data_IF_852662381948
#
_entry.id   IF_852662381948
#
_cell.length_a   1.000
_cell.length_b   1.000
_cell.length_c   1.000
_cell.angle_alpha   90.00
_cell.angle_beta   90.00
_cell.angle_gamma   90.00
#
_symmetry.space_group_name_H-M   'P 1'
#
loop_
_entity.id
_entity.type
_entity.pdbx_description
1 polymer ?
#
# COMPACT_ATOMS: atom_id res chain seq x y z
N UNK A 1 12.24 -22.09 -68.93
CA UNK A 1 12.27 -22.98 -68.09
C UNK A 1 12.87 -22.88 -66.60
N UNK A 2 12.23 -22.29 -65.52
CA UNK A 2 13.12 -22.63 -64.42
C UNK A 2 12.86 -23.44 -62.99
N UNK A 3 13.91 -24.10 -63.18
CA UNK A 3 14.15 -25.55 -62.17
C UNK A 3 13.68 -25.14 -60.99
N UNK A 4 12.17 -25.39 -60.43
CA UNK A 4 11.93 -25.94 -59.32
C UNK A 4 13.26 -25.53 -57.74
N UNK A 5 13.45 -24.77 -56.69
CA UNK A 5 14.37 -25.03 -56.03
C UNK A 5 14.05 -26.09 -54.54
N UNK A 6 14.87 -27.31 -54.73
CA UNK A 6 14.34 -28.16 -53.61
C UNK A 6 14.42 -27.59 -52.18
N UNK A 7 13.43 -27.97 -51.45
CA UNK A 7 13.40 -27.64 -50.17
C UNK A 7 14.43 -28.54 -49.23
N UNK A 8 15.46 -27.96 -49.07
CA UNK A 8 16.42 -28.27 -47.84
C UNK A 8 16.34 -27.84 -46.83
N UNK A 9 14.89 -28.30 -46.07
CA UNK A 9 14.44 -27.67 -44.84
C UNK A 9 14.05 -29.39 -44.03
N UNK A 10 13.99 -30.65 -45.24
CA UNK A 10 13.73 -32.12 -44.43
C UNK A 10 14.78 -32.78 -43.83
N UNK A 11 16.06 -32.21 -43.49
CA UNK A 11 16.98 -32.91 -42.68
C UNK A 11 16.58 -33.30 -41.75
N UNK A 12 16.22 -34.70 -41.62
CA UNK A 12 15.73 -36.06 -40.40
C UNK A 12 16.39 -35.45 -39.32
N UNK A 13 15.48 -34.76 -38.12
CA UNK A 13 15.70 -34.72 -36.79
C UNK A 13 15.03 -36.16 -36.48
N UNK A 14 15.65 -37.37 -35.69
CA UNK A 14 14.80 -37.97 -35.27
C UNK A 14 14.12 -37.92 -34.43
N UNK A 15 12.93 -37.63 -34.85
CA UNK A 15 11.56 -37.56 -33.42
C UNK A 15 11.58 -38.51 -32.38
N UNK A 16 12.68 -38.38 -31.73
CA UNK A 16 13.02 -39.45 -30.30
C UNK A 16 11.63 -39.06 -29.43
N UNK A 17 10.66 -40.09 -29.70
CA UNK A 17 9.60 -40.02 -28.98
C UNK A 17 10.10 -39.82 -27.25
N UNK A 18 9.72 -38.58 -27.04
CA UNK A 18 9.84 -38.56 -25.48
C UNK A 18 8.80 -39.71 -24.72
N UNK A 19 9.63 -40.37 -24.27
CA UNK A 19 8.71 -41.29 -23.16
C UNK A 19 8.11 -40.32 -22.28
N UNK A 20 7.10 -40.16 -22.11
CA UNK A 20 5.92 -39.68 -21.29
C UNK A 20 6.46 -40.16 -19.94
N UNK A 21 7.63 -38.94 -19.25
CA UNK A 21 7.61 -39.72 -17.52
C UNK A 21 6.20 -39.80 -17.27
N UNK A 22 5.85 -40.87 -16.29
CA UNK A 22 4.54 -40.93 -15.47
C UNK A 22 4.51 -40.67 -14.52
N UNK A 23 3.18 -40.15 -13.68
CA UNK A 23 2.75 -39.17 -12.99
C UNK A 23 4.15 -38.73 -11.78
N UNK A 24 4.95 -37.82 -12.10
CA UNK A 24 5.66 -37.70 -10.96
C UNK A 24 5.27 -36.78 -10.42
N UNK A 25 5.06 -37.95 -8.90
CA UNK A 25 4.57 -37.28 -7.34
C UNK A 25 5.54 -36.65 -7.04
N UNK A 26 6.31 -35.57 -7.45
CA UNK A 26 7.48 -34.62 -6.55
C UNK A 26 7.32 -33.29 -6.21
N UNK A 27 7.64 -32.54 -4.97
CA UNK A 27 7.46 -31.73 -4.54
C UNK A 27 7.57 -30.83 -6.13
N UNK A 28 7.49 -30.33 -6.95
CA UNK A 28 7.67 -30.05 -8.74
C UNK A 28 6.65 -29.83 -9.25
N UNK A 29 5.47 -30.86 -8.73
CA UNK A 29 4.54 -30.84 -9.06
C UNK A 29 3.20 -31.12 -8.23
N UNK A 30 3.58 -30.41 -6.92
CA UNK A 30 2.28 -30.06 -6.09
C UNK A 30 1.96 -28.66 -6.34
N UNK A 31 0.62 -28.53 -6.12
CA UNK A 31 0.28 -26.84 -6.12
C UNK A 31 1.32 -25.94 -5.66
N UNK A 32 2.41 -25.33 -6.40
CA UNK A 32 3.43 -24.79 -5.61
C UNK A 32 2.64 -23.64 -4.94
N UNK A 33 3.00 -23.72 -3.89
CA UNK A 33 2.24 -22.85 -2.17
C UNK A 33 1.59 -21.88 -2.60
N UNK A 34 0.86 -21.08 -2.18
CA UNK A 34 0.29 -19.79 -2.28
C UNK A 34 1.83 -18.62 -2.41
N UNK A 35 2.66 -18.56 -1.57
CA UNK A 35 3.99 -17.94 -1.33
C UNK A 35 4.59 -17.93 -3.13
N UNK A 36 5.04 -19.16 -2.84
CA UNK A 36 5.91 -19.07 -4.14
C UNK A 36 5.28 -18.56 -5.49
N UNK A 37 4.38 -19.44 -6.26
CA UNK A 37 3.89 -18.18 -7.00
C UNK A 37 3.47 -16.68 -7.26
N UNK A 38 3.59 -16.23 -5.91
CA UNK A 38 3.76 -14.93 -5.33
C UNK A 38 5.24 -14.49 -5.73
N UNK A 39 6.30 -15.29 -5.39
CA UNK A 39 7.70 -14.75 -5.41
C UNK A 39 7.98 -15.15 -6.57
N UNK A 40 7.53 -16.33 -7.97
CA UNK A 40 7.69 -16.36 -9.07
C UNK A 40 7.06 -15.16 -9.98
N UNK A 41 6.22 -14.42 -9.21
CA UNK A 41 5.04 -14.05 -10.26
C UNK A 41 5.96 -12.02 -9.91
N UNK A 42 6.27 -11.63 -8.84
CA UNK A 42 6.99 -10.48 -8.35
C UNK A 42 8.63 -10.93 -9.30
N UNK A 43 9.25 -12.03 -8.94
CA UNK A 43 10.27 -12.36 -10.13
C UNK A 43 9.97 -11.85 -11.71
N UNK A 44 8.89 -12.86 -11.92
CA UNK A 44 8.52 -12.08 -13.40
C UNK A 44 8.58 -10.78 -13.70
N UNK A 45 7.73 -10.06 -12.84
CA UNK A 45 7.41 -8.96 -13.09
C UNK A 45 9.03 -7.40 -12.83
N UNK A 46 9.60 -8.48 -11.77
CA UNK A 46 11.01 -7.13 -12.41
C UNK A 46 11.84 -7.07 -13.06
N UNK A 47 12.04 -8.51 -13.78
CA UNK A 47 12.92 -8.80 -15.02
C UNK A 47 11.46 -8.22 -16.31
N UNK A 48 10.36 -8.45 -16.17
CA UNK A 48 9.57 -7.48 -17.28
C UNK A 48 9.71 -6.00 -16.96
N UNK A 49 10.04 -5.11 -16.14
CA UNK A 49 9.59 -3.75 -16.01
C UNK A 49 11.48 -3.17 -16.23
N UNK A 50 12.83 -4.37 -15.53
CA UNK A 50 13.62 -4.20 -16.01
C UNK A 50 13.89 -4.15 -18.07
N UNK A 51 13.37 -5.04 -18.45
CA UNK A 51 13.29 -5.13 -19.85
C UNK A 51 12.68 -3.91 -20.52
N UNK A 52 11.48 -3.79 -20.08
CA UNK A 52 10.69 -2.33 -20.82
C UNK A 52 11.63 -1.15 -20.52
N UNK A 53 12.31 -1.07 -19.25
CA UNK A 53 13.34 0.34 -18.83
C UNK A 53 14.24 0.70 -19.55
N UNK A 54 14.98 -0.72 -20.07
CA UNK A 54 15.86 -1.12 -20.80
C UNK A 54 15.99 -0.90 -22.39
N UNK A 55 14.49 -1.22 -22.96
CA UNK A 55 14.09 -0.86 -24.28
C UNK A 55 13.33 0.26 -24.28
N UNK A 56 13.01 1.36 -23.74
CA UNK A 56 12.62 2.92 -23.32
C UNK A 56 13.94 3.08 -23.25
N UNK A 57 14.94 3.21 -22.45
CA UNK A 57 16.05 3.64 -22.84
C UNK A 57 16.41 4.01 -24.20
N UNK A 58 16.57 2.69 -24.78
CA UNK A 58 16.57 2.45 -26.25
C UNK A 58 16.23 3.54 -27.12
N UNK A 59 14.72 3.19 -27.20
CA UNK A 59 14.31 4.20 -28.10
C UNK A 59 14.04 5.93 -27.65
N UNK A 60 14.77 6.19 -26.27
CA UNK A 60 14.48 7.70 -26.11
C UNK A 60 15.96 8.12 -26.26
N UNK A 61 17.27 7.10 -26.19
CA UNK A 61 18.44 7.42 -26.75
C UNK A 61 17.98 7.78 -28.26
N UNK A 62 17.67 6.86 -29.21
CA UNK A 62 17.37 7.28 -30.57
C UNK A 62 16.28 8.09 -31.23
N UNK A 63 15.37 8.93 -29.89
CA UNK A 63 14.35 9.73 -30.53
C UNK A 63 14.63 10.85 -29.88
N UNK A 64 15.13 11.15 -28.51
CA UNK A 64 15.91 11.93 -27.91
C UNK A 64 16.75 12.92 -29.16
N UNK A 65 16.18 14.73 -29.31
CA UNK A 65 17.20 14.70 -30.48
C UNK A 65 18.67 14.98 -29.45
N UNK A 66 19.30 15.87 -30.24
CA UNK A 66 20.79 15.78 -29.32
C UNK A 66 20.60 16.66 -28.77
N UNK A 67 20.93 16.73 -27.30
CA UNK A 67 20.86 18.24 -26.76
C UNK A 67 21.19 19.39 -27.12
N UNK A 68 20.79 20.18 -27.28
CA UNK A 68 21.33 21.43 -27.91
C UNK A 68 22.31 22.25 -26.98
N UNK A 69 23.32 22.81 -27.74
CA UNK A 69 24.43 22.86 -26.38
C UNK A 69 24.20 24.20 -25.26
N UNK A 70 23.42 23.54 -24.46
CA UNK A 70 22.87 24.24 -23.39
C UNK A 70 24.30 24.61 -22.63
N UNK A 71 24.93 25.78 -21.56
CA UNK A 71 25.84 26.14 -21.27
C UNK A 71 26.36 25.00 -20.17
N UNK A 72 27.79 24.57 -19.57
CA UNK A 72 28.09 24.10 -18.95
C UNK A 72 27.40 24.43 -17.61
N UNK A 73 26.78 23.66 -16.76
CA UNK A 73 27.09 24.09 -15.16
C UNK A 73 26.55 22.73 -14.27
N UNK A 74 27.21 21.96 -13.56
CA UNK A 74 26.44 21.05 -12.16
C UNK A 74 26.76 19.43 -12.39
N UNK A 75 28.04 19.23 -12.00
CA UNK A 75 28.58 18.54 -11.55
C UNK A 75 28.01 16.88 -11.29
N UNK A 76 28.92 16.11 -12.01
CA UNK A 76 29.41 14.65 -11.65
C UNK A 76 29.02 14.20 -10.13
N UNK A 77 28.17 13.54 -9.66
CA UNK A 77 28.78 12.69 -8.29
C UNK A 77 28.58 11.21 -8.78
N UNK A 78 29.72 10.51 -9.11
CA UNK A 78 29.80 8.81 -8.75
C UNK A 78 30.04 8.91 -7.44
N UNK A 79 29.27 7.87 -6.86
CA UNK A 79 29.04 7.27 -5.77
C UNK A 79 29.49 5.77 -5.63
N UNK A 80 30.73 5.62 -5.40
CA UNK A 80 30.86 4.03 -5.20
C UNK A 80 31.03 4.04 -3.61
N UNK A 81 30.45 2.99 -3.28
CA UNK A 81 30.83 2.53 -2.00
C UNK A 81 31.44 1.07 -1.67
N UNK A 82 31.87 0.24 -0.91
CA UNK A 82 31.77 0.74 0.74
C UNK A 82 33.18 1.05 1.62
N UNK A 83 33.25 1.87 2.95
CA UNK A 83 33.61 1.19 4.32
C UNK A 83 33.04 2.27 5.46
N UNK A 84 32.74 2.09 6.49
CA UNK A 84 32.38 2.49 7.57
C UNK A 84 33.67 3.08 8.70
N UNK A 85 33.95 3.45 9.71
CA UNK A 85 32.38 3.83 10.62
C UNK A 85 32.41 5.55 11.58
N UNK A 86 31.64 5.73 12.09
CA UNK A 86 31.30 6.37 13.29
C UNK A 86 31.02 7.76 13.06
N UNK A 87 29.34 7.85 13.89
CA UNK A 87 28.35 8.45 14.25
C UNK A 87 28.76 10.02 14.27
N UNK A 88 27.19 10.83 15.14
CA UNK A 88 26.01 11.13 14.53
C UNK A 88 25.78 12.49 14.64
N UNK A 89 24.68 12.93 13.78
CA UNK A 89 24.25 14.23 13.85
C UNK A 89 22.74 14.04 13.08
N UNK A 90 21.91 15.26 12.95
CA UNK A 90 20.61 14.93 14.42
C UNK A 90 19.33 15.63 13.03
N UNK A 91 17.97 15.23 13.64
CA UNK A 91 16.85 15.51 13.26
C UNK A 91 16.43 16.48 11.93
N UNK A 92 16.21 17.17 11.00
CA UNK A 92 15.93 18.13 10.49
C UNK A 92 14.23 18.32 10.55
N UNK A 93 14.04 19.90 10.75
CA UNK A 93 12.36 20.20 10.84
C UNK A 93 11.73 20.49 9.12
N UNK A 94 10.82 20.42 9.23
CA UNK A 94 9.65 20.59 8.64
C UNK A 94 10.00 21.68 7.58
N UNK A 95 9.84 22.27 6.03
CA UNK A 95 9.80 23.07 5.11
C UNK A 95 8.36 24.41 5.21
N UNK A 96 8.35 24.50 6.47
CA UNK A 96 7.39 25.75 5.81
C UNK A 96 7.82 27.06 5.45
N UNK A 97 7.35 27.53 4.17
CA UNK A 97 8.02 28.89 3.67
C UNK A 97 6.76 29.44 2.40
N UNK A 98 5.62 29.83 2.87
CA UNK A 98 4.64 30.21 2.12
C UNK A 98 5.44 31.74 1.46
N UNK A 99 6.07 32.17 0.25
CA UNK A 99 6.22 33.27 0.04
C UNK A 99 4.57 34.09 -0.46
N UNK A 100 4.56 35.29 0.95
CA UNK A 100 4.13 36.57 0.97
C UNK A 100 4.02 37.29 -0.58
N UNK A 101 3.14 36.95 -1.41
CA UNK A 101 2.91 37.87 -2.19
C UNK A 101 2.20 38.99 -1.80
N UNK A 102 2.72 40.51 -1.68
CA UNK A 102 1.50 41.28 -1.22
C UNK A 102 0.97 41.82 -2.21
N UNK A 103 -0.68 41.52 -2.12
CA UNK A 103 -1.63 41.97 -2.61
C UNK A 103 -1.86 43.45 -3.06
N UNK A 104 -2.22 43.75 -4.23
CA UNK A 104 -2.57 44.88 -4.56
C UNK A 104 -3.17 45.50 -3.61
N UNK A 105 -3.42 47.16 -3.17
CA UNK A 105 -4.13 47.67 -1.99
C UNK A 105 -5.40 47.85 -2.54
N UNK A 106 -5.79 47.76 -3.76
CA UNK A 106 -7.46 47.93 -4.13
C UNK A 106 -8.30 46.53 -4.00
N UNK A 107 -7.37 45.40 -3.96
CA UNK A 107 -7.57 43.62 -3.45
C UNK A 107 -7.73 43.69 -2.10
N UNK A 108 -6.99 44.61 -1.44
CA UNK A 108 -6.74 43.94 0.33
C UNK A 108 -8.04 44.95 1.08
N UNK A 109 -8.83 46.03 -0.14
CA UNK A 109 -9.56 46.89 0.27
C UNK A 109 -10.97 46.29 0.30
N UNK A 110 -10.89 45.19 -0.96
CA UNK A 110 -11.88 44.24 -1.04
C UNK A 110 -11.92 43.32 -0.01
N UNK A 111 -11.09 42.81 0.69
CA UNK A 111 -10.91 41.99 1.47
C UNK A 111 -11.06 42.35 3.12
N UNK A 112 -10.80 43.68 2.95
CA UNK A 112 -11.14 44.37 4.40
C UNK A 112 -12.71 44.72 4.56
N UNK A 113 -13.04 44.96 3.53
CA UNK A 113 -14.49 45.06 3.65
C UNK A 113 -15.39 44.25 4.23
N UNK A 114 -16.12 44.64 5.21
CA UNK A 114 -17.17 43.55 6.14
C UNK A 114 -18.18 43.17 4.67
N UNK A 115 -18.51 41.75 5.00
CA UNK A 115 -19.21 41.09 3.92
C UNK A 115 -20.73 41.39 4.23
N UNK A 116 -21.02 42.65 3.88
CA UNK A 116 -22.64 43.61 3.68
C UNK A 116 -23.11 42.80 3.24
N UNK A 117 -24.66 42.40 3.99
CA UNK A 117 -25.40 40.92 3.50
C UNK A 117 -25.96 42.04 2.07
N UNK A 118 -26.23 41.17 0.99
CA UNK A 118 -26.54 40.96 -0.10
C UNK A 118 -27.80 42.51 0.30
N UNK A 119 -27.75 43.74 -0.30
CA UNK A 119 -28.65 44.81 -0.18
C UNK A 119 -30.09 44.10 -0.88
N UNK A 120 -31.14 44.65 0.27
CA UNK A 120 -32.08 43.87 -0.20
C UNK A 120 -33.03 44.17 -1.25
N UNK A 121 -32.89 42.93 -2.10
CA UNK A 121 -34.02 43.34 -3.20
C UNK A 121 -35.17 43.69 -2.79
N UNK A 122 -35.75 44.55 -3.56
CA UNK A 122 -36.98 45.25 -3.01
C UNK A 122 -38.11 44.13 -2.94
N UNK A 123 -39.20 44.05 -2.13
CA UNK A 123 -39.81 42.98 -2.46
C UNK A 123 -41.35 43.23 -2.92
N UNK A 124 -41.01 42.83 -4.18
CA UNK A 124 -41.89 42.41 -5.08
C UNK A 124 -43.14 41.58 -4.80
N UNK A 125 -43.86 41.99 -4.50
CA UNK A 125 -45.28 40.83 -4.25
C UNK A 125 -45.46 39.75 -3.48
N UNK A 126 -46.49 40.26 -2.04
CA UNK A 126 -46.27 39.67 -1.35
C UNK A 126 -48.19 38.67 -1.95
N UNK A 127 -47.93 37.69 -2.84
CA UNK A 127 -49.33 37.13 -2.54
C UNK A 127 -49.46 36.34 -1.13
N UNK A 128 -51.11 35.87 -1.03
CA UNK A 128 -51.42 35.67 0.05
C UNK A 128 -51.42 34.17 0.20
N UNK A 129 -50.57 33.84 1.39
CA UNK A 129 -50.28 32.83 1.88
C UNK A 129 -51.57 31.75 1.86
N UNK A 130 -51.40 30.70 1.20
CA UNK A 130 -52.04 29.68 0.88
C UNK A 130 -51.04 28.73 1.53
N UNK A 131 -51.32 27.50 2.31
CA UNK A 131 -51.45 26.96 3.69
C UNK A 131 -50.09 26.10 2.42
N UNK A 132 -49.08 26.47 3.01
CA UNK A 132 -47.80 25.62 1.79
C UNK A 132 -47.35 24.29 2.08
N UNK A 133 -47.48 23.38 1.64
CA UNK A 133 -47.04 22.29 1.49
C UNK A 133 -45.68 22.62 1.28
N UNK A 134 -44.64 22.39 2.53
CA UNK A 134 -42.90 22.45 1.97
C UNK A 134 -42.65 21.55 0.85
N UNK A 135 -42.25 22.54 -0.09
CA UNK A 135 -41.91 21.81 -1.33
C UNK A 135 -40.72 20.92 -1.44
N UNK A 136 -40.34 19.99 -1.23
CA UNK A 136 -39.04 19.25 -0.69
C UNK A 136 -37.97 20.30 -1.93
N UNK A 137 -37.42 20.15 -1.29
CA UNK A 137 -35.97 21.11 -2.09
C UNK A 137 -35.32 20.45 -2.59
N UNK A 138 -35.40 20.40 -4.10
CA UNK A 138 -34.07 19.83 -5.25
C UNK A 138 -32.86 19.64 -4.83
N UNK A 139 -32.16 18.25 -4.62
CA UNK A 139 -30.86 18.41 -4.29
C UNK A 139 -30.33 19.27 -5.28
N UNK A 140 -29.19 20.08 -4.61
CA UNK A 140 -28.27 20.57 -5.16
C UNK A 140 -27.21 20.03 -6.05
N UNK A 141 -26.48 20.48 -7.00
CA UNK A 141 -26.16 19.77 -8.03
C UNK A 141 -24.77 18.73 -7.49
N UNK A 142 -24.74 19.39 -5.97
CA UNK A 142 -23.46 18.51 -5.41
C UNK A 142 -23.60 17.92 -4.43
N UNK A 143 -25.50 17.57 -4.22
CA UNK A 143 -25.62 17.08 -3.01
C UNK A 143 -25.32 15.96 -3.02
N UNK A 144 -25.66 15.15 -4.44
CA UNK A 144 -25.43 13.49 -4.79
C UNK A 144 -23.95 13.51 -4.33
N UNK A 145 -22.73 14.25 -5.27
CA UNK A 145 -21.06 14.16 -5.15
C UNK A 145 -21.18 13.70 -3.08
N UNK A 146 -21.88 14.86 -2.17
CA UNK A 146 -21.34 14.68 -0.56
C UNK A 146 -21.72 13.19 -0.14
N UNK A 147 -22.98 13.04 -0.86
CA UNK A 147 -23.87 11.92 0.31
C UNK A 147 -22.81 10.75 -0.86
N UNK A 148 -22.21 10.52 -2.03
CA UNK A 148 -21.74 9.13 -1.94
C UNK A 148 -20.60 9.50 -1.33
N UNK A 149 -19.54 10.69 -0.84
CA UNK A 149 -18.23 10.66 -0.05
C UNK A 149 -18.36 10.23 0.79
N UNK A 150 -19.31 10.70 1.91
CA UNK A 150 -20.08 9.92 3.27
C UNK A 150 -20.25 8.90 3.41
N UNK A 151 -20.74 8.17 2.14
CA UNK A 151 -20.96 6.70 1.92
C UNK A 151 -19.87 5.87 1.99
N UNK A 152 -19.08 7.01 1.11
CA UNK A 152 -17.23 5.97 1.15
C UNK A 152 -16.70 6.03 2.11
N UNK A 153 -17.13 7.43 2.60
CA UNK A 153 -15.95 7.87 4.42
C UNK A 153 -16.53 6.41 5.11
N UNK A 154 -17.64 6.51 5.57
CA UNK A 154 -18.59 5.13 5.90
C UNK A 154 -18.43 3.44 5.87
N UNK A 155 -18.28 3.35 4.68
CA UNK A 155 -17.46 2.19 4.18
C UNK A 155 -15.96 1.98 4.31
N UNK A 156 -15.36 2.55 4.68
CA UNK A 156 -13.92 2.52 4.96
C UNK A 156 -13.43 2.51 6.50
N UNK A 157 -14.51 3.33 6.83
CA UNK A 157 -14.17 3.04 8.48
C UNK A 157 -14.85 2.07 9.16
N UNK A 158 -15.70 1.52 8.32
CA UNK A 158 -16.41 0.23 8.90
C UNK A 158 -15.43 -1.33 8.39
N UNK A 159 -14.88 -0.84 7.61
CA UNK A 159 -13.63 -2.21 6.93
C UNK A 159 -12.67 -1.54 7.46
N UNK A 160 -12.42 -0.45 8.56
CA UNK A 160 -11.19 -0.56 9.58
C UNK A 160 -11.48 -1.23 10.92
N UNK A 161 -13.09 -0.53 11.00
CA UNK A 161 -13.32 -0.97 12.54
C UNK A 161 -13.47 -2.64 12.22
N UNK A 162 -13.55 -3.42 11.18
CA UNK A 162 -13.89 -4.73 11.20
C UNK A 162 -12.49 -5.30 11.18
N UNK A 163 -11.48 -4.84 10.73
CA UNK A 163 -9.82 -5.19 10.97
C UNK A 163 -9.22 -5.02 12.47
N UNK A 164 -9.60 -3.55 12.73
CA UNK A 164 -9.22 -3.40 14.54
C UNK A 164 -10.22 -4.24 15.37
N UNK A 165 -11.32 -4.65 15.01
CA UNK A 165 -11.56 -5.98 15.84
C UNK A 165 -10.80 -7.31 15.69
N UNK A 166 -10.60 -7.10 14.41
CA UNK A 166 -9.79 -9.05 14.21
C UNK A 166 -8.52 -9.10 14.56
N UNK A 167 -7.44 -7.86 14.60
CA UNK A 167 -6.70 -7.56 15.11
C UNK A 167 -6.39 -7.66 16.30
N UNK A 168 -7.68 -6.79 17.52
CA UNK A 168 -7.32 -6.83 18.67
C UNK A 168 -8.05 -8.02 19.17
N UNK A 169 -8.65 -9.61 18.50
CA UNK A 169 -9.01 -10.64 18.98
C UNK A 169 -7.67 -11.31 19.07
N UNK A 170 -6.80 -10.96 17.81
CA UNK A 170 -5.70 -11.53 17.12
C UNK A 170 -4.34 -11.35 18.39
N UNK A 171 -4.39 -10.22 18.93
CA UNK A 171 -3.61 -9.38 20.04
C UNK A 171 -3.74 -9.92 21.18
N UNK A 172 -4.86 -10.40 21.32
CA UNK A 172 -5.54 -10.70 22.84
C UNK A 172 -4.99 -12.58 22.67
N UNK A 173 -5.22 -13.37 21.56
CA UNK A 173 -4.62 -14.65 21.80
C UNK A 173 -3.54 -14.59 21.87
N UNK A 174 -2.60 -13.90 21.07
CA UNK A 174 -1.53 -13.80 21.46
C UNK A 174 -0.99 -13.30 22.67
N UNK A 175 -1.00 -12.45 23.15
CA UNK A 175 -0.77 -12.15 24.31
C UNK A 175 -1.23 -12.76 25.56
N UNK A 176 -2.55 -13.53 25.80
CA UNK A 176 -2.02 -14.87 26.53
C UNK A 176 -1.32 -16.03 26.34
N UNK A 177 -1.11 -16.11 24.92
CA UNK A 177 0.14 -17.18 24.71
C UNK A 177 1.28 -16.88 25.72
N UNK A 178 1.64 -15.78 25.43
CA UNK A 178 2.60 -14.92 25.59
C UNK A 178 3.38 -14.65 27.11
N UNK A 179 1.72 -14.44 27.84
CA UNK A 179 1.27 -14.82 29.20
C UNK A 179 1.60 -16.10 30.13
N UNK A 180 1.13 -17.23 29.43
CA UNK A 180 1.08 -18.18 29.49
C UNK A 180 2.75 -18.90 29.09
N UNK A 181 2.95 -18.41 28.29
CA UNK A 181 4.78 -19.14 27.60
C UNK A 181 5.97 -18.20 29.51
N UNK A 182 5.70 -16.62 29.34
CA UNK A 182 6.27 -16.46 30.02
C UNK A 182 6.31 -17.11 31.86
N UNK A 183 4.65 -16.93 32.11
CA UNK A 183 4.66 -17.66 33.27
C UNK A 183 5.30 -18.96 33.64
N UNK A 184 5.47 -19.90 32.36
CA UNK A 184 5.94 -21.58 32.43
C UNK A 184 7.46 -20.85 32.27
N UNK A 185 8.11 -20.12 31.93
CA UNK A 185 10.12 -19.84 31.70
C UNK A 185 9.79 -19.77 32.70
N UNK A 186 8.85 -18.74 33.69
CA UNK A 186 9.31 -18.43 35.17
C UNK A 186 9.50 -19.47 36.08
N UNK A 187 8.59 -20.25 35.89
CA UNK A 187 8.10 -21.22 36.88
C UNK A 187 9.80 -22.32 37.18
N UNK A 188 9.90 -22.43 35.49
CA UNK A 188 11.15 -23.31 35.18
C UNK A 188 12.75 -22.82 35.40
N UNK A 189 12.47 -21.77 35.62
CA UNK A 189 13.70 -20.85 35.91
C UNK A 189 13.77 -21.49 37.17
N UNK A 190 15.43 -22.39 37.05
CA UNK A 190 15.75 -23.09 38.19
C UNK A 190 15.26 -22.09 39.67
N UNK A 191 15.35 -22.43 40.74
CA UNK A 191 16.01 -21.66 42.34
C UNK A 191 17.15 -21.70 42.57
N UNK A 192 17.68 -21.34 43.26
CA UNK A 192 19.52 -21.62 43.64
C UNK A 192 19.66 -22.36 43.85
N UNK A 193 19.54 -23.79 43.35
CA UNK A 193 19.86 -24.93 43.23
C UNK A 193 19.69 -25.10 42.10
N UNK A 194 19.10 -24.57 41.19
CA UNK A 194 18.73 -25.31 39.38
C UNK A 194 17.53 -26.11 39.49
N UNK A 195 16.88 -26.38 41.19
CA UNK A 195 15.69 -27.15 41.02
C UNK A 195 14.17 -26.65 40.68
N UNK A 196 13.32 -27.00 39.98
CA UNK A 196 12.01 -26.43 39.36
C UNK A 196 11.39 -26.01 40.42
N UNK A 197 10.37 -24.98 40.25
CA UNK A 197 9.88 -24.20 41.35
C UNK A 197 8.20 -24.69 40.84
N UNK A 198 8.26 -26.26 41.60
CA UNK A 198 7.02 -26.76 40.92
C UNK A 198 5.67 -26.29 41.60
N UNK A 199 5.04 -25.86 42.72
CA UNK A 199 4.60 -24.59 43.37
C UNK A 199 3.92 -23.59 41.81
N UNK A 200 4.41 -23.17 41.40
CA UNK A 200 4.82 -22.13 40.36
C UNK A 200 4.02 -22.68 39.27
N UNK A 201 4.75 -23.92 39.07
CA UNK A 201 4.18 -24.84 37.28
C UNK A 201 3.42 -25.38 38.00
N UNK A 202 2.52 -25.63 38.70
CA UNK A 202 1.38 -26.13 39.45
C UNK A 202 0.30 -25.69 39.08
N UNK A 203 0.15 -24.19 38.56
CA UNK A 203 -0.80 -22.85 38.82
C UNK A 203 -0.93 -23.16 37.09
N UNK A 204 0.18 -22.99 36.19
CA UNK A 204 -0.17 -23.11 35.40
C UNK A 204 -0.45 -24.33 34.38
N UNK A 205 -0.22 -25.45 35.03
CA UNK A 205 -0.57 -26.50 34.39
C UNK A 205 -1.88 -26.93 34.67
N UNK A 206 -2.57 -26.45 35.92
CA UNK A 206 -4.27 -26.21 36.51
C UNK A 206 -4.73 -25.82 35.18
N UNK A 207 -4.73 -24.55 35.19
CA UNK A 207 -5.46 -23.06 34.09
C UNK A 207 -5.08 -23.95 32.54
N UNK A 208 -4.40 -24.43 32.50
CA UNK A 208 -4.29 -25.57 31.29
C UNK A 208 -5.30 -26.75 30.84
N UNK A 209 -5.30 -27.71 32.25
CA UNK A 209 -5.95 -29.03 32.42
C UNK A 209 -7.73 -27.65 32.87
N UNK A 210 -8.26 -26.87 33.49
CA UNK A 210 -9.42 -26.59 32.88
C UNK A 210 -9.71 -26.05 31.83
N UNK A 211 -9.00 -25.54 30.97
CA UNK A 211 -9.48 -24.91 29.52
C UNK A 211 -9.45 -26.20 28.35
N UNK A 212 -8.68 -27.46 29.02
CA UNK A 212 -9.12 -28.75 28.62
C UNK A 212 -10.14 -29.58 28.95
N UNK A 213 -10.55 -29.23 29.64
CA UNK A 213 -11.83 -29.95 30.42
C UNK A 213 -13.12 -29.16 30.37
N UNK A 214 -13.32 -27.69 30.84
CA UNK A 214 -14.35 -27.05 30.43
C UNK A 214 -14.60 -26.10 29.64
#
# INVERSE_FOLDING_TARGET
MAPKRDREDDAQVPHVKKVRGGFKVGPDNLPDGTWRRKVIKIKKDLIHNAKVKKSYAKVKARTSPPPAPAAPNASTIVIRAPEEPIAPVPVEPKHEAETEQELHPSRQAMLDAPDAPPTASVPRFSGPKIDGKSRAKKPGYFDKAKAEADVKRKEAEERRAEFERRDKERRGKVEERERHRRAMAKARTGGRNGQRKLGRESVVLLDKVRRMVG
#
